data_IF_404660780979
#
_entry.id   IF_404660780979
#
_cell.length_a   1.000
_cell.length_b   1.000
_cell.length_c   1.000
_cell.angle_alpha   90.00
_cell.angle_beta   90.00
_cell.angle_gamma   90.00
#
_symmetry.space_group_name_H-M   'P 1'
#
loop_
_entity.id
_entity.type
_entity.pdbx_description
1 polymer ?
#
# COMPACT_ATOMS: atom_id res chain seq x y z
N UNK A 1 -11.34 13.61 1.74
CA UNK A 1 -9.62 13.29 1.76
C UNK A 1 -9.59 12.17 2.72
N UNK A 2 -8.81 11.24 2.22
CA UNK A 2 -8.83 10.15 3.00
C UNK A 2 -7.99 10.32 4.30
N UNK A 3 -8.26 9.82 5.65
CA UNK A 3 -6.77 9.87 6.62
C UNK A 3 -5.66 9.23 6.27
N UNK A 4 -5.56 8.38 6.02
CA UNK A 4 -4.50 7.56 5.33
C UNK A 4 -4.67 6.71 4.39
N UNK A 5 -3.50 6.66 3.40
CA UNK A 5 -3.45 5.59 2.30
C UNK A 5 -2.31 4.93 2.79
N UNK A 6 -2.64 3.75 2.45
CA UNK A 6 -1.98 2.28 2.48
C UNK A 6 -1.64 2.01 0.90
N UNK A 7 -0.39 2.67 1.04
CA UNK A 7 -0.05 2.09 -0.70
C UNK A 7 1.03 1.29 -0.96
N UNK A 8 0.82 0.10 -1.88
CA UNK A 8 1.85 -0.95 -2.28
C UNK A 8 2.17 -0.71 -3.86
N UNK A 9 3.33 -1.41 -3.49
CA UNK A 9 4.07 -1.01 -5.19
C UNK A 9 4.56 -2.32 -5.52
N UNK A 10 3.54 -2.54 -6.67
CA UNK A 10 3.74 -4.63 -7.47
C UNK A 10 4.64 -4.03 -8.88
N UNK A 11 5.00 -5.28 -8.77
CA UNK A 11 5.42 -5.27 -10.44
C UNK A 11 5.44 -7.22 -10.57
N UNK A 12 4.29 -7.74 -11.21
CA UNK A 12 4.70 -9.26 -11.07
C UNK A 12 4.62 -9.66 -9.83
N UNK A 13 4.11 -9.17 -8.86
CA UNK A 13 3.82 -10.14 -7.57
C UNK A 13 2.56 -10.79 -7.01
N UNK A 14 2.24 -11.03 -8.03
CA UNK A 14 0.26 -12.00 -7.69
C UNK A 14 0.40 -12.64 -6.80
N UNK A 15 1.57 -13.61 -6.65
CA UNK A 15 1.21 -14.59 -5.39
C UNK A 15 1.46 -14.12 -4.42
N UNK A 16 2.16 -12.94 -4.32
CA UNK A 16 2.54 -12.08 -2.96
C UNK A 16 1.15 -11.55 -2.52
N UNK A 17 1.17 -10.62 -3.62
CA UNK A 17 -0.36 -9.59 -2.85
C UNK A 17 -1.63 -10.88 -2.71
N UNK A 18 -2.06 -11.92 -3.88
CA UNK A 18 -2.99 -13.06 -3.03
C UNK A 18 -2.51 -13.04 -1.75
N UNK A 19 -0.99 -13.78 -1.30
CA UNK A 19 -0.92 -13.95 -0.07
C UNK A 19 -1.06 -12.90 1.55
N UNK A 20 -0.50 -11.76 0.81
CA UNK A 20 -0.58 -10.78 1.86
C UNK A 20 -1.54 -9.79 1.92
N UNK A 21 -2.20 -9.26 0.99
CA UNK A 21 -3.65 -8.23 0.95
C UNK A 21 -4.09 -8.97 1.96
N UNK A 22 -4.72 -10.12 1.91
CA UNK A 22 -6.15 -10.47 3.45
C UNK A 22 -6.03 -9.73 4.69
N UNK A 23 -4.38 -9.87 4.83
CA UNK A 23 -3.57 -9.44 6.37
C UNK A 23 -3.72 -8.12 6.42
N UNK A 24 -3.52 -7.40 5.37
CA UNK A 24 -3.94 -5.96 5.29
C UNK A 24 -4.79 -5.48 5.33
N UNK A 25 -5.78 -6.16 4.44
CA UNK A 25 -6.89 -5.40 4.84
C UNK A 25 -8.09 -6.02 5.79
N UNK A 26 -7.42 -6.91 6.78
CA UNK A 26 -8.04 -7.25 8.35
C UNK A 26 -7.75 -6.37 9.04
N UNK A 27 -6.37 -5.93 8.86
CA UNK A 27 -6.15 -5.32 9.90
C UNK A 27 -5.53 -3.90 9.76
N UNK A 28 -6.11 -3.16 8.72
CA UNK A 28 -6.10 -1.53 8.63
C UNK A 28 -7.66 -1.35 8.40
N UNK A 29 -8.21 -2.24 9.13
CA UNK A 29 -9.51 -1.51 8.97
C UNK A 29 -9.87 -0.20 9.61
N UNK A 30 -10.91 0.92 9.52
CA UNK A 30 -11.50 1.88 10.18
C UNK A 30 -11.52 3.07 8.83
N UNK A 31 -12.16 3.71 9.29
CA UNK A 31 -12.98 5.60 8.96
C UNK A 31 -12.33 5.84 8.47
N UNK A 32 -12.13 6.37 6.91
CA UNK A 32 -10.78 7.51 6.85
C UNK A 32 -9.54 6.26 6.50
N UNK A 33 -9.47 5.48 6.12
CA UNK A 33 -8.06 4.43 5.75
C UNK A 33 -8.74 3.45 3.87
N UNK A 34 -7.60 3.65 3.09
CA UNK A 34 -7.87 3.34 1.87
C UNK A 34 -6.73 2.48 1.55
N UNK A 35 -6.97 1.37 0.92
CA UNK A 35 -5.80 0.51 0.57
C UNK A 35 -5.51 0.90 -0.81
N UNK A 36 -4.16 1.17 -1.60
CA UNK A 36 -4.01 0.98 -3.02
C UNK A 36 -3.00 0.18 -3.16
N UNK A 37 -3.25 -0.50 -3.73
CA UNK A 37 -2.18 -0.80 -4.86
C UNK A 37 -1.62 -0.31 -6.28
N UNK A 38 -0.27 0.16 -6.15
CA UNK A 38 0.20 0.74 -6.82
C UNK A 38 0.82 -0.41 -8.30
N UNK A 39 0.37 -0.65 -9.44
CA UNK A 39 0.76 -1.37 -10.24
C UNK A 39 2.11 -0.94 -10.97
N UNK A 40 3.11 -1.36 -11.24
CA UNK A 40 4.03 -0.77 -12.15
C UNK A 40 4.41 -1.20 -13.67
N UNK A 41 2.91 -1.91 -13.91
CA UNK A 41 2.70 -2.26 -15.47
C UNK A 41 3.28 -3.88 -15.34
N UNK A 42 2.71 -4.55 -14.26
CA UNK A 42 2.69 -6.06 -14.40
C UNK A 42 2.02 -6.88 -15.72
N UNK A 43 2.71 -7.62 -16.01
CA UNK A 43 2.40 -8.77 -16.84
C UNK A 43 1.98 -10.16 -16.52
N UNK A 44 1.78 -10.16 -14.90
CA UNK A 44 1.59 -11.94 -14.79
C UNK A 44 0.10 -12.02 -14.15
N UNK A 45 -0.80 -10.71 -14.69
CA UNK A 45 -2.41 -11.01 -13.86
C UNK A 45 -2.76 -10.27 -12.94
N UNK A 46 -1.96 -9.94 -11.75
CA UNK A 46 -1.88 -8.93 -10.79
C UNK A 46 -2.79 -8.27 -11.03
N UNK A 47 -3.29 -7.44 -11.87
CA UNK A 47 -4.72 -6.15 -11.99
C UNK A 47 -5.91 -7.30 -12.45
N UNK A 48 -5.81 -8.33 -12.67
CA UNK A 48 -7.02 -8.97 -12.76
C UNK A 48 -6.97 -9.50 -11.75
N UNK A 49 -6.38 -9.88 -11.04
CA UNK A 49 -6.50 -10.47 -9.49
C UNK A 49 -7.13 -9.80 -8.85
N UNK A 50 -6.56 -8.25 -8.59
CA UNK A 50 -7.03 -7.30 -8.17
C UNK A 50 -8.37 -7.03 -8.35
N UNK A 51 -8.86 -7.07 -9.35
CA UNK A 51 -10.16 -6.44 -9.80
C UNK A 51 -11.35 -7.58 -9.71
N UNK A 52 -10.69 -8.96 -9.27
CA UNK A 52 -11.86 -10.10 -9.51
C UNK A 52 -11.76 -10.32 -7.87
N UNK A 53 -10.60 -10.46 -7.03
CA UNK A 53 -10.39 -10.92 -5.72
C UNK A 53 -10.53 -10.05 -4.52
N UNK A 54 -10.08 -8.52 -4.98
CA UNK A 54 -10.29 -7.55 -3.61
C UNK A 54 -10.39 -5.98 -4.32
N UNK A 55 -11.42 -6.10 -5.34
CA UNK A 55 -12.48 -5.08 -5.61
C UNK A 55 -12.50 -3.68 -4.73
N UNK A 56 -12.09 -3.80 -3.67
CA UNK A 56 -12.51 -2.74 -2.35
C UNK A 56 -11.02 -1.74 -2.77
N UNK A 57 -9.57 -2.98 -3.22
CA UNK A 57 -8.68 -2.30 -2.72
C UNK A 57 -8.71 -0.95 -4.31
N UNK A 58 -8.15 0.07 -3.90
CA UNK A 58 -7.78 0.85 -4.94
C UNK A 58 -6.80 0.50 -5.97
N UNK A 59 -6.92 0.72 -7.73
CA UNK A 59 -5.70 0.06 -8.39
C UNK A 59 -5.26 1.54 -9.04
N UNK A 60 -3.69 1.91 -8.95
CA UNK A 60 -3.33 2.92 -9.47
C UNK A 60 -2.34 2.19 -10.73
N UNK A 61 -2.82 2.03 -11.97
CA UNK A 61 -2.14 1.56 -12.95
C UNK A 61 -0.97 2.25 -13.98
N UNK A 62 0.03 2.11 -13.74
CA UNK A 62 1.31 3.05 -14.28
C UNK A 62 1.56 2.52 -15.37
N UNK A 63 2.26 3.84 -16.52
CA UNK A 63 1.76 3.26 -17.75
C UNK A 63 3.29 2.82 -18.27
N UNK A 64 4.24 2.10 -17.43
CA UNK A 64 5.87 1.60 -17.58
C UNK A 64 6.44 1.10 -15.77
N UNK A 65 6.97 0.44 -15.98
CA UNK A 65 7.79 0.09 -14.73
C UNK A 65 8.56 0.59 -14.68
N UNK A 66 8.23 1.67 -13.58
CA UNK A 66 9.41 2.97 -12.94
C UNK A 66 10.19 2.87 -12.40
N UNK A 67 10.34 1.43 -11.92
CA UNK A 67 11.02 0.68 -10.88
C UNK A 67 10.76 1.70 -9.30
N UNK A 68 11.93 0.81 -8.32
CA UNK A 68 10.68 1.35 -6.91
C UNK A 68 10.93 2.64 -6.37
N UNK A 69 11.77 3.56 -6.17
CA UNK A 69 11.28 4.69 -5.72
C UNK A 69 10.49 5.62 -6.82
N UNK A 70 11.00 5.55 -7.97
CA UNK A 70 10.12 6.62 -9.24
C UNK A 70 8.36 6.08 -9.17
N UNK A 71 8.48 4.42 -9.07
CA UNK A 71 6.81 4.11 -9.09
C UNK A 71 6.20 4.76 -7.50
N UNK A 72 6.85 4.67 -6.34
CA UNK A 72 6.11 5.48 -5.55
C UNK A 72 5.82 6.58 -5.75
N UNK A 73 6.72 7.49 -6.39
CA UNK A 73 6.50 9.26 -6.68
C UNK A 73 5.48 9.07 -7.63
N UNK A 74 5.18 8.81 -8.71
CA UNK A 74 4.50 8.28 -9.43
C UNK A 74 2.61 7.96 -8.95
N UNK A 75 3.13 6.98 -7.82
CA UNK A 75 1.57 6.42 -7.23
C UNK A 75 1.18 7.50 -6.13
N UNK A 76 2.28 8.06 -5.47
CA UNK A 76 1.90 9.29 -4.60
C UNK A 76 1.00 10.66 -5.39
N UNK A 77 1.68 10.91 -6.61
CA UNK A 77 1.04 12.04 -7.23
C UNK A 77 -0.60 11.95 -7.36
N UNK A 78 -1.19 10.32 -6.95
CA UNK A 78 -2.73 10.14 -7.60
C UNK A 78 -3.32 9.90 -6.09
N UNK A 79 -2.33 10.08 -4.93
CA UNK A 79 -3.16 9.78 -3.41
C UNK A 79 -3.58 10.94 -2.63
N UNK A 80 -4.55 11.22 -2.68
CA UNK A 80 -4.78 12.38 -1.70
C UNK A 80 -5.09 12.00 -0.16
N UNK A 81 -4.23 11.69 0.55
CA UNK A 81 -4.83 11.46 2.32
C UNK A 81 -3.57 11.97 2.78
N UNK A 82 -3.97 12.28 4.31
CA UNK A 82 -3.38 13.10 5.39
C UNK A 82 -2.05 12.85 5.31
N UNK A 83 -2.16 11.20 5.24
CA UNK A 83 -0.70 10.18 5.99
C UNK A 83 -0.79 9.25 4.83
N UNK A 84 0.40 8.85 4.60
CA UNK A 84 0.99 7.82 3.45
C UNK A 84 1.46 6.98 4.04
N UNK A 85 1.03 5.46 4.43
CA UNK A 85 1.89 4.51 4.23
C UNK A 85 2.86 4.06 3.51
N UNK A 86 3.90 3.83 3.18
CA UNK A 86 4.20 2.88 2.19
C UNK A 86 4.78 1.18 2.52
N UNK A 87 4.34 0.48 1.99
CA UNK A 87 4.15 -1.12 2.06
C UNK A 87 4.53 -1.75 1.14
N UNK A 88 5.64 -2.72 1.10
CA UNK A 88 6.21 -3.57 0.36
C UNK A 88 4.94 -4.83 -0.14
N UNK A 89 5.20 -5.47 -1.25
CA UNK A 89 4.35 -6.32 -1.88
C UNK A 89 4.30 -7.64 -0.49
N UNK A 90 5.32 -7.68 0.05
CA UNK A 90 5.59 -8.91 0.59
C UNK A 90 5.38 -8.73 1.75
N UNK A 91 4.66 -8.03 2.65
CA UNK A 91 4.94 -7.69 4.06
C UNK A 91 3.38 -8.25 4.35
N UNK A 92 3.40 -9.15 5.50
CA UNK A 92 2.17 -9.75 6.66
C UNK A 92 2.24 -8.55 7.36
N UNK A 93 0.95 -8.32 7.92
CA UNK A 93 0.65 -7.32 9.02
C UNK A 93 -0.02 -7.57 9.70
N UNK A 94 0.07 -7.31 11.27
CA UNK A 94 -0.44 -8.23 12.41
C UNK A 94 -1.96 -7.00 13.07
N UNK A 95 -2.79 -7.67 13.69
CA UNK A 95 -3.55 -6.66 14.19
C UNK A 95 -3.06 -5.72 14.90
N UNK A 96 -3.81 -4.46 14.90
CA UNK A 96 -3.58 -3.23 15.12
C UNK A 96 -2.02 -2.44 14.96
N UNK A 97 -1.42 -2.69 13.36
CA UNK A 97 -0.30 -2.43 13.11
C UNK A 97 -0.44 -1.05 12.64
N UNK A 98 -1.39 -0.14 12.32
CA UNK A 98 -1.39 1.42 11.87
C UNK A 98 -1.74 2.00 12.89
N UNK A 99 -2.14 1.59 13.80
CA UNK A 99 -2.30 2.60 14.84
C UNK A 99 -1.16 2.67 15.96
N UNK A 100 -0.49 2.77 16.35
CA UNK A 100 0.83 3.31 16.80
C UNK A 100 1.43 3.91 16.10
N UNK A 101 1.25 4.07 14.87
CA UNK A 101 1.69 4.87 13.45
C UNK A 101 1.24 5.94 13.43
N UNK A 102 -0.08 6.37 13.30
CA UNK A 102 -0.69 6.79 13.64
C UNK A 102 -1.13 7.86 14.34
N UNK A 103 -0.64 7.20 15.70
CA UNK A 103 -0.64 8.14 17.11
C UNK A 103 0.60 8.97 17.16
N UNK A 104 1.99 8.10 16.18
CA UNK A 104 2.90 8.33 16.00
C UNK A 104 3.40 9.70 15.47
N UNK A 105 2.66 9.87 14.05
CA UNK A 105 2.10 10.86 13.17
C UNK A 105 1.39 11.93 14.15
N UNK A 106 0.65 11.75 14.71
CA UNK A 106 -0.39 13.10 15.54
C UNK A 106 0.59 13.79 16.24
N UNK A 107 1.11 12.41 16.68
CA UNK A 107 2.03 13.52 17.71
C UNK A 107 3.46 14.22 17.47
N UNK A 108 3.65 14.03 15.92
CA UNK A 108 5.24 14.37 15.35
C UNK A 108 4.74 15.02 14.08
N UNK A 109 3.95 16.82 14.21
CA UNK A 109 3.61 16.92 13.37
C UNK A 109 4.21 17.25 12.45
N UNK A 110 3.63 17.53 10.30
CA UNK A 110 4.85 17.44 9.92
C UNK A 110 5.30 16.18 8.87
N UNK A 111 5.12 15.09 9.73
CA UNK A 111 5.32 13.89 9.43
C UNK A 111 4.10 13.35 8.58
N UNK A 112 4.07 13.17 7.25
CA UNK A 112 3.17 12.87 6.36
C UNK A 112 3.30 11.61 5.62
N UNK A 113 4.66 10.98 5.48
CA UNK A 113 5.04 9.86 4.84
C UNK A 113 5.87 9.08 5.68
N UNK A 114 4.98 7.48 5.97
CA UNK A 114 5.81 6.22 6.92
C UNK A 114 6.00 5.34 5.50
N UNK A 115 7.52 5.16 5.28
CA UNK A 115 7.73 3.69 4.88
C UNK A 115 7.95 2.38 5.40
N UNK A 116 7.13 1.31 5.09
CA UNK A 116 7.81 0.33 5.91
C UNK A 116 8.22 -0.95 5.00
N UNK A 117 8.75 -1.92 5.23
CA UNK A 117 9.44 -3.03 4.45
C UNK A 117 9.38 -4.17 5.13
N UNK A 118 10.11 -5.36 4.59
CA UNK A 118 10.23 -6.52 5.63
C UNK A 118 11.30 -6.60 6.13
N UNK A 119 10.93 -6.86 7.64
CA UNK A 119 12.30 -7.15 8.59
C UNK A 119 13.67 -8.10 7.58
N UNK A 120 14.71 -7.32 7.10
CA UNK A 120 15.51 -7.87 6.66
C UNK A 120 16.26 -9.12 7.65
N UNK A 121 15.84 -9.25 8.72
CA UNK A 121 15.97 -10.23 9.16
C UNK A 121 16.43 -10.26 9.77
N UNK A 122 16.48 -10.38 9.54
CA UNK A 122 16.23 -9.82 9.93
C UNK A 122 16.34 -10.37 9.42
#
# INVERSE_FOLDING_TARGET
MKRVSVVILNWNGVDMLRKFIPSVMDNSVGEGIEICVADNASSDGSLEMLRSEFPVVRLIELDQNYGFAEGYNRALEQVDAEYVVLLNSDVEVTPHWLEPLLDYMDTHSGTCLLYTSPSPRD
#
